data_IF_344084197818
#
_entry.id   IF_344084197818
#
_cell.length_a   1.000
_cell.length_b   1.000
_cell.length_c   1.000
_cell.angle_alpha   90.00
_cell.angle_beta   90.00
_cell.angle_gamma   90.00
#
_symmetry.space_group_name_H-M   'P 1'
#
loop_
_entity.id
_entity.type
_entity.pdbx_description
1 polymer ?
#
# COMPACT_ATOMS: atom_id res chain seq x y z
N UNK A 1 18.71 -31.29 -62.10
CA UNK A 1 17.73 -31.29 -60.92
C UNK A 1 18.84 -31.50 -59.47
N UNK A 2 18.66 -30.44 -58.77
CA UNK A 2 18.80 -30.57 -57.23
C UNK A 2 18.84 -29.87 -56.46
N UNK A 3 17.99 -29.19 -56.18
CA UNK A 3 18.19 -27.90 -55.34
C UNK A 3 18.67 -28.53 -53.56
N UNK A 4 18.58 -28.17 -53.21
CA UNK A 4 19.89 -28.17 -52.03
C UNK A 4 18.95 -27.45 -50.70
N UNK A 5 18.23 -28.72 -50.21
CA UNK A 5 16.81 -27.69 -49.05
C UNK A 5 17.60 -27.77 -47.54
N UNK A 6 18.10 -26.60 -47.70
CA UNK A 6 18.57 -25.81 -46.22
C UNK A 6 17.73 -26.16 -45.26
N UNK A 7 17.53 -26.88 -43.94
CA UNK A 7 16.63 -27.30 -43.35
C UNK A 7 16.74 -26.03 -42.28
N UNK A 8 15.75 -25.51 -41.94
CA UNK A 8 15.56 -24.15 -40.81
C UNK A 8 15.48 -25.10 -39.42
N UNK A 9 16.36 -24.72 -38.44
CA UNK A 9 16.09 -25.79 -37.12
C UNK A 9 15.34 -24.48 -36.49
N UNK A 10 14.40 -24.54 -36.00
CA UNK A 10 13.39 -23.84 -34.96
C UNK A 10 14.11 -24.25 -34.18
N UNK A 11 14.73 -23.26 -33.47
CA UNK A 11 14.72 -23.04 -31.93
C UNK A 11 14.03 -22.52 -31.38
N UNK A 12 12.55 -23.36 -30.48
CA UNK A 12 11.63 -23.01 -29.74
C UNK A 12 12.24 -22.85 -28.33
N UNK A 13 12.29 -21.24 -28.76
CA UNK A 13 12.53 -20.47 -26.75
C UNK A 13 11.22 -20.52 -25.79
N UNK A 14 10.74 -21.56 -25.08
CA UNK A 14 10.14 -22.04 -24.36
C UNK A 14 10.45 -20.39 -22.89
N UNK A 15 10.02 -19.28 -23.59
CA UNK A 15 10.30 -18.29 -22.20
C UNK A 15 9.23 -18.48 -21.35
N UNK A 16 9.83 -18.94 -20.17
CA UNK A 16 9.67 -19.72 -18.90
C UNK A 16 9.38 -18.24 -18.32
N UNK A 17 8.02 -17.94 -18.19
CA UNK A 17 7.70 -16.93 -17.46
C UNK A 17 7.71 -16.88 -15.74
N UNK A 18 8.73 -16.81 -15.60
CA UNK A 18 8.90 -16.64 -13.81
C UNK A 18 7.28 -15.35 -13.82
N UNK A 19 6.98 -16.17 -12.62
CA UNK A 19 6.00 -14.75 -11.96
C UNK A 19 6.67 -13.72 -11.93
N UNK A 20 6.50 -12.61 -12.30
CA UNK A 20 7.03 -11.56 -11.47
C UNK A 20 6.33 -11.64 -9.81
N UNK A 21 6.78 -11.44 -9.09
CA UNK A 21 6.37 -11.27 -7.96
C UNK A 21 6.53 -10.12 -7.34
N UNK A 22 5.52 -9.44 -7.86
CA UNK A 22 5.09 -8.08 -7.48
C UNK A 22 5.02 -8.48 -5.37
N UNK A 23 5.44 -7.32 -5.16
CA UNK A 23 5.16 -6.88 -3.62
C UNK A 23 4.55 -5.85 -3.64
N UNK A 24 4.14 -5.67 -2.42
CA UNK A 24 3.66 -4.13 -1.65
C UNK A 24 4.16 -3.92 -0.46
N UNK A 25 3.82 -3.13 0.32
CA UNK A 25 4.37 -2.82 1.94
C UNK A 25 3.63 -1.82 1.73
N UNK A 26 3.01 -1.49 3.65
CA UNK A 26 2.89 -0.17 3.95
C UNK A 26 3.74 0.08 5.28
N UNK A 27 3.91 1.47 5.57
CA UNK A 27 3.93 2.31 6.50
C UNK A 27 3.35 3.17 6.60
N UNK A 28 3.51 3.15 8.52
CA UNK A 28 2.80 3.96 9.57
C UNK A 28 3.52 4.79 10.27
N UNK A 29 3.13 6.43 10.69
CA UNK A 29 3.34 6.70 11.76
C UNK A 29 1.76 6.88 12.31
N UNK A 30 1.69 6.24 13.52
CA UNK A 30 0.53 6.48 14.13
C UNK A 30 1.38 6.75 15.82
N UNK A 31 0.90 7.86 16.32
CA UNK A 31 1.59 8.55 17.42
C UNK A 31 0.52 7.93 18.83
N UNK A 32 0.81 8.07 19.89
CA UNK A 32 -0.38 8.05 20.73
C UNK A 32 -1.35 8.82 20.96
N UNK A 33 -1.34 10.01 20.58
CA UNK A 33 -2.53 10.93 20.34
C UNK A 33 -2.17 11.95 18.45
N UNK A 34 -3.16 10.86 18.46
CA UNK A 34 -3.64 11.50 16.60
C UNK A 34 -4.08 12.99 16.10
N UNK A 35 -4.57 13.25 17.22
CA UNK A 35 -5.65 14.77 17.59
C UNK A 35 -4.56 15.73 17.67
N UNK A 36 -3.27 15.35 18.56
CA UNK A 36 -2.37 16.70 18.61
C UNK A 36 -1.36 16.46 17.62
N UNK A 37 -0.58 15.02 17.18
CA UNK A 37 0.93 14.86 16.72
C UNK A 37 0.23 14.04 15.29
N UNK A 38 -0.56 14.30 15.22
CA UNK A 38 -0.93 13.73 13.40
C UNK A 38 -0.74 12.17 13.35
N UNK A 39 -0.93 12.12 11.94
CA UNK A 39 -0.98 10.84 11.30
C UNK A 39 -0.64 10.65 9.84
N UNK A 40 0.61 9.73 9.43
CA UNK A 40 0.99 9.58 8.54
C UNK A 40 1.30 8.02 7.84
N UNK A 41 0.95 8.00 6.35
CA UNK A 41 0.69 6.65 5.84
C UNK A 41 1.19 6.49 4.69
N UNK A 42 2.16 5.30 4.02
CA UNK A 42 2.40 5.36 2.82
C UNK A 42 2.33 3.95 2.15
N UNK A 43 2.03 3.60 1.25
CA UNK A 43 1.57 2.67 0.64
C UNK A 43 2.62 2.20 -0.60
N UNK A 44 3.39 1.18 -0.80
CA UNK A 44 4.19 0.64 -2.37
C UNK A 44 3.16 -0.37 -2.55
N UNK A 45 3.23 -0.70 -3.90
CA UNK A 45 2.78 -2.21 -4.53
C UNK A 45 3.27 -2.09 -5.89
N UNK A 46 3.44 -3.20 -6.31
CA UNK A 46 4.08 -4.11 -7.73
C UNK A 46 5.68 -3.78 -7.45
N UNK A 47 6.55 -3.83 -6.62
CA UNK A 47 7.59 -3.76 -6.54
C UNK A 47 8.26 -5.19 -6.82
N UNK A 48 9.48 -5.33 -7.34
CA UNK A 48 9.95 -6.91 -7.56
C UNK A 48 10.41 -7.43 -6.42
N UNK A 49 10.80 -6.17 -5.02
CA UNK A 49 11.02 -7.12 -4.03
C UNK A 49 10.95 -6.26 -2.90
N UNK A 50 10.61 -6.93 -1.95
CA UNK A 50 10.46 -6.54 -0.37
C UNK A 50 11.09 -5.30 -0.24
N UNK A 51 12.56 -5.23 -0.28
CA UNK A 51 13.57 -4.00 0.09
C UNK A 51 12.85 -2.83 -0.77
N UNK A 52 12.82 -2.77 -1.99
CA UNK A 52 12.25 -1.69 -2.68
C UNK A 52 10.76 -1.25 -2.66
N UNK A 53 10.20 -2.11 -2.09
CA UNK A 53 8.58 -1.77 -1.82
C UNK A 53 8.40 -0.91 -0.21
N UNK A 54 9.32 -1.12 0.94
CA UNK A 54 9.16 -1.27 2.31
C UNK A 54 10.17 0.59 1.65
N UNK A 55 11.54 0.77 1.36
CA UNK A 55 11.49 1.80 0.72
C UNK A 55 10.97 3.01 0.36
N UNK A 56 10.02 2.32 -0.53
CA UNK A 56 8.78 2.92 -1.30
C UNK A 56 7.96 3.73 -0.24
N UNK A 57 7.43 2.62 0.22
CA UNK A 57 6.33 3.23 1.46
C UNK A 57 6.81 3.28 3.00
N UNK A 58 8.25 4.17 3.22
CA UNK A 58 9.26 4.61 3.77
C UNK A 58 8.80 6.04 3.62
N UNK A 59 9.35 6.18 2.39
CA UNK A 59 9.23 7.70 1.54
C UNK A 59 8.20 8.28 1.59
N UNK A 60 6.95 7.77 1.09
CA UNK A 60 5.13 8.33 1.31
C UNK A 60 4.74 8.49 2.52
N UNK A 61 5.66 7.65 3.21
CA UNK A 61 5.07 8.02 4.71
C UNK A 61 5.67 9.34 5.23
N UNK A 62 6.66 9.54 5.04
CA UNK A 62 7.76 10.73 5.57
C UNK A 62 7.38 12.18 4.90
N UNK A 63 6.80 11.93 3.59
CA UNK A 63 6.61 13.02 2.53
C UNK A 63 5.16 13.67 2.87
N UNK A 64 3.94 13.09 4.07
CA UNK A 64 2.67 13.61 4.38
C UNK A 64 2.89 14.82 4.51
N UNK A 65 2.66 15.86 3.94
CA UNK A 65 3.19 17.32 5.11
C UNK A 65 2.20 17.75 5.81
N UNK A 66 1.25 17.28 5.79
CA UNK A 66 -0.51 17.37 6.82
C UNK A 66 0.57 16.61 7.77
N UNK A 67 1.43 15.82 8.59
CA UNK A 67 1.81 15.08 9.35
C UNK A 67 3.30 16.16 9.91
N UNK A 68 3.09 16.65 11.15
CA UNK A 68 4.35 16.83 11.82
C UNK A 68 5.56 16.62 11.40
N UNK A 69 6.93 17.12 11.55
CA UNK A 69 7.86 16.66 10.93
C UNK A 69 8.43 15.37 12.49
N UNK A 70 7.82 15.57 13.53
CA UNK A 70 7.79 14.50 14.64
C UNK A 70 7.08 13.09 14.20
N UNK A 71 6.27 13.37 13.77
CA UNK A 71 5.18 11.90 13.24
C UNK A 71 5.75 11.40 12.11
N UNK A 72 6.13 12.21 11.41
CA UNK A 72 6.85 11.70 9.91
C UNK A 72 8.27 10.45 10.31
N UNK A 73 9.17 10.94 11.40
CA UNK A 73 9.96 10.21 11.83
C UNK A 73 9.54 8.78 12.18
N UNK A 74 8.51 8.64 12.91
CA UNK A 74 7.61 7.49 13.85
C UNK A 74 7.86 6.55 11.94
N UNK A 75 7.75 6.67 11.38
CA UNK A 75 6.88 5.95 9.66
C UNK A 75 7.90 5.18 10.02
N UNK A 76 7.25 4.10 9.90
CA UNK A 76 7.67 2.36 10.09
C UNK A 76 7.42 1.16 9.07
N UNK A 77 7.65 0.10 8.45
CA UNK A 77 7.00 -0.67 7.75
C UNK A 77 6.18 -1.02 8.99
N UNK A 78 4.72 -1.60 8.47
CA UNK A 78 3.55 -2.73 9.19
C UNK A 78 3.81 -3.72 8.96
N UNK A 79 3.81 -4.13 7.27
CA UNK A 79 3.63 -5.18 6.92
C UNK A 79 4.52 -4.84 5.30
N UNK A 80 5.04 -6.18 4.77
CA UNK A 80 4.80 -6.36 3.40
C UNK A 80 3.82 -7.10 2.99
N UNK A 81 3.23 -7.37 1.84
CA UNK A 81 2.01 -8.13 1.51
C UNK A 81 2.35 -8.52 -0.32
N UNK A 82 1.87 -9.87 -0.50
CA UNK A 82 2.08 -10.26 -1.68
C UNK A 82 0.37 -10.48 -2.32
N UNK A 83 0.08 -10.03 -3.62
CA UNK A 83 -1.33 -9.92 -3.88
C UNK A 83 -2.83 -10.00 -3.49
N UNK A 84 -2.20 -8.51 -2.35
CA UNK A 84 -3.18 -8.13 -1.50
C UNK A 84 -3.31 -6.76 -1.76
N UNK A 85 -4.33 -6.24 -1.57
CA UNK A 85 -4.48 -4.41 -0.90
C UNK A 85 -4.46 -4.05 0.11
N UNK A 86 -3.75 -2.71 0.03
CA UNK A 86 -4.21 -1.78 1.57
C UNK A 86 -5.13 -0.62 1.19
N UNK A 87 -5.49 -0.27 2.06
CA UNK A 87 -6.03 1.35 2.22
C UNK A 87 -5.86 1.71 3.12
N UNK A 88 -6.01 2.89 3.24
CA UNK A 88 -6.14 4.38 4.90
C UNK A 88 -7.16 5.26 4.94
N UNK A 89 -7.91 5.12 5.37
CA UNK A 89 -8.53 6.44 5.93
C UNK A 89 -8.60 7.23 7.33
N UNK A 90 -8.68 8.40 7.01
CA UNK A 90 -8.69 9.63 7.81
C UNK A 90 -9.63 10.86 7.73
N UNK A 91 -10.24 10.95 8.89
CA UNK A 91 -11.03 12.43 8.86
C UNK A 91 -10.33 13.40 8.18
N UNK A 92 -10.81 14.37 7.17
CA UNK A 92 -9.46 15.54 6.57
C UNK A 92 -10.09 16.71 7.59
N UNK A 93 -10.13 16.55 9.06
CA UNK A 93 -10.19 18.00 9.61
C UNK A 93 -8.90 17.69 10.59
N UNK A 94 -8.09 18.73 10.15
CA UNK A 94 -6.93 18.58 11.11
C UNK A 94 -7.27 18.83 12.93
N UNK A 95 -6.40 17.65 13.36
CA UNK A 95 -6.75 18.25 15.30
C UNK A 95 -7.91 16.77 15.52
N UNK A 96 -7.96 16.17 15.20
CA UNK A 96 -9.22 14.89 15.19
C UNK A 96 -7.75 13.53 15.29
N UNK A 97 -9.07 12.49 15.97
CA UNK A 97 -8.54 11.46 16.00
C UNK A 97 -8.55 10.33 15.15
N UNK A 98 -9.61 10.72 14.02
CA UNK A 98 -10.07 9.90 13.37
C UNK A 98 -8.94 9.71 12.33
N UNK A 99 -7.90 7.85 12.34
CA UNK A 99 -7.19 7.51 11.19
C UNK A 99 -7.68 6.19 11.23
N UNK A 100 -7.24 5.51 10.28
CA UNK A 100 -7.22 3.90 10.47
C UNK A 100 -6.40 3.60 8.96
N UNK A 101 -6.11 2.14 9.32
CA UNK A 101 -5.71 1.36 7.64
C UNK A 101 -5.97 0.45 7.53
N UNK A 102 -5.45 -0.74 6.82
CA UNK A 102 -5.93 -2.04 6.61
C UNK A 102 -5.22 -2.43 5.35
N UNK A 103 -4.74 -3.84 5.43
CA UNK A 103 -4.22 -4.64 4.74
C UNK A 103 -4.91 -5.66 4.18
N UNK A 104 -5.40 -6.57 3.33
CA UNK A 104 -6.51 -7.42 2.94
C UNK A 104 -6.40 -8.23 1.94
N UNK A 105 -7.20 -8.95 1.56
CA UNK A 105 -7.00 -10.17 -0.14
C UNK A 105 -7.92 -9.17 -1.06
N UNK A 106 -8.64 -8.35 -1.20
CA UNK A 106 -9.32 -7.34 -1.44
C UNK A 106 -9.17 -5.81 -1.35
N UNK A 107 -9.11 -5.14 -2.18
CA UNK A 107 -9.74 -4.13 -2.13
C UNK A 107 -10.68 -3.21 -1.35
N UNK A 108 -11.97 -4.33 -1.55
CA UNK A 108 -13.32 -3.71 -1.22
C UNK A 108 -13.10 -3.75 0.66
N UNK A 109 -12.58 -5.05 1.18
CA UNK A 109 -12.17 -5.33 2.38
C UNK A 109 -11.32 -4.48 2.63
N UNK A 110 -10.17 -4.15 2.01
CA UNK A 110 -9.11 -3.38 2.89
C UNK A 110 -9.63 -1.94 3.00
N UNK A 111 -10.57 -1.57 2.53
CA UNK A 111 -11.33 -0.07 2.27
C UNK A 111 -12.32 0.28 3.44
N UNK A 112 -13.30 -0.45 3.26
CA UNK A 112 -13.99 -1.05 4.61
C UNK A 112 -13.22 -1.36 5.82
N UNK A 113 -12.55 -1.84 5.91
CA UNK A 113 -11.76 -2.41 7.53
C UNK A 113 -10.88 -0.87 8.28
N UNK A 114 -10.25 -0.19 7.02
CA UNK A 114 -9.87 1.20 6.88
C UNK A 114 -10.53 2.14 7.83
N UNK A 115 -11.57 2.24 6.80
CA UNK A 115 -12.73 3.44 6.91
C UNK A 115 -13.10 2.88 8.63
N UNK A 116 -13.43 1.57 8.91
CA UNK A 116 -14.49 1.35 10.68
C UNK A 116 -13.26 1.68 11.16
N UNK A 117 -12.07 1.59 11.22
CA UNK A 117 -10.79 1.51 12.12
C UNK A 117 -10.51 3.14 12.20
N UNK A 118 -11.17 3.90 11.15
CA UNK A 118 -11.10 5.21 11.18
C UNK A 118 -12.15 5.74 12.24
N UNK A 119 -13.49 5.33 11.72
CA UNK A 119 -14.38 5.51 12.38
C UNK A 119 -14.43 5.33 14.29
N UNK A 120 -13.56 3.72 14.15
CA UNK A 120 -13.90 3.80 15.61
C UNK A 120 -13.01 4.72 16.46
N UNK A 121 -11.71 5.27 16.13
CA UNK A 121 -10.99 6.46 16.46
C UNK A 121 -11.51 7.85 16.52
N UNK A 122 -12.01 8.20 15.23
CA UNK A 122 -12.94 9.37 15.46
C UNK A 122 -14.01 9.87 16.58
N UNK A 123 -14.58 8.66 16.80
CA UNK A 123 -15.46 8.66 17.85
C UNK A 123 -16.70 9.57 17.46
N UNK A 124 -18.19 9.56 18.14
CA UNK A 124 -19.39 9.42 17.63
C UNK A 124 -19.63 10.56 16.84
N UNK A 125 -19.34 11.66 17.08
CA UNK A 125 -19.48 12.85 16.52
C UNK A 125 -19.00 13.07 15.07
N UNK A 126 -17.67 12.25 14.62
CA UNK A 126 -17.08 12.31 13.72
C UNK A 126 -16.58 11.52 12.84
N UNK A 127 -16.92 10.35 13.20
CA UNK A 127 -17.22 8.49 12.89
C UNK A 127 -17.88 8.93 11.02
N UNK A 128 -18.82 9.84 10.88
CA UNK A 128 -19.38 9.86 9.40
C UNK A 128 -18.70 10.90 8.59
N UNK A 129 -17.21 11.31 9.12
CA UNK A 129 -16.25 12.53 8.16
C UNK A 129 -14.87 11.74 7.58
N UNK A 130 -14.43 10.13 8.50
CA UNK A 130 -13.67 9.49 7.66
C UNK A 130 -13.85 9.10 6.10
N UNK A 131 -13.16 9.61 5.88
CA UNK A 131 -12.35 9.17 3.95
C UNK A 131 -11.27 8.20 3.42
N UNK A 132 -11.66 7.56 2.36
CA UNK A 132 -10.26 7.20 2.20
C UNK A 132 -9.44 7.73 1.32
N UNK A 133 -8.19 8.18 1.79
CA UNK A 133 -7.21 9.02 1.16
C UNK A 133 -5.96 8.22 0.84
N UNK A 134 -5.56 7.20 0.43
CA UNK A 134 -4.78 6.40 0.07
C UNK A 134 -5.14 4.57 -0.11
N UNK A 135 -5.00 4.14 -1.32
CA UNK A 135 -4.85 3.01 -1.33
C UNK A 135 -4.51 2.13 -2.80
N UNK A 136 -4.46 0.81 -2.59
CA UNK A 136 -3.84 0.09 -3.88
C UNK A 136 -3.44 -1.36 -3.91
N UNK A 137 -3.56 -2.29 -4.91
CA UNK A 137 -3.48 -3.41 -4.58
C UNK A 137 -2.11 -3.62 -5.31
N UNK A 138 -1.25 -4.80 -4.77
CA UNK A 138 0.19 -5.73 -5.59
C UNK A 138 -0.65 -6.52 -6.23
N UNK A 139 0.04 -7.17 -7.38
CA UNK A 139 -0.27 -8.22 -8.36
C UNK A 139 -1.69 -8.86 -9.05
N UNK A 140 -2.12 -9.49 -8.70
CA UNK A 140 -3.81 -9.86 -9.02
C UNK A 140 -4.89 -9.03 -8.62
N UNK A 141 -4.28 -9.08 -7.11
CA UNK A 141 -5.47 -8.35 -6.26
C UNK A 141 -6.25 -7.33 -6.68
N UNK A 142 -7.64 -7.26 -6.01
CA UNK A 142 -8.66 -6.34 -6.75
C UNK A 142 -9.96 -5.63 -5.98
#
# INVERSE_FOLDING_TARGET
>A
MKQLFIAAALIAACSLASPVHATGAMAVAEPADVSTDGFAVGIAYNHKTNETAEERALRECRSVEEAPPATRKLCKIVRTFENQCGAAAIDPQNGTPGAGWAIADTLAIAKRDALQRCEDTAGRDRKGECRITLEGCDGKAK
#
